data_IF_064742239887
#
_entry.id   IF_064742239887
#
_cell.length_a   1.000
_cell.length_b   1.000
_cell.length_c   1.000
_cell.angle_alpha   90.00
_cell.angle_beta   90.00
_cell.angle_gamma   90.00
#
_symmetry.space_group_name_H-M   'P 1'
#
loop_
_entity.id
_entity.type
_entity.pdbx_description
1 polymer ?
#
# COMPACT_ATOMS: atom_id res chain seq x y z
N UNK A 1 2.55 4.65 14.01
CA UNK A 1 3.04 4.50 12.73
C UNK A 1 3.01 6.07 11.88
N UNK A 2 3.31 6.06 10.85
CA UNK A 2 3.78 7.25 10.52
C UNK A 2 3.12 8.12 8.89
N UNK A 3 2.20 9.04 8.81
CA UNK A 3 2.02 9.37 7.94
C UNK A 3 1.91 10.87 7.56
N UNK A 4 1.50 11.59 6.33
CA UNK A 4 1.50 12.87 5.73
C UNK A 4 -0.22 13.47 6.14
N UNK A 5 0.05 14.39 7.23
CA UNK A 5 -1.20 15.47 7.65
C UNK A 5 -1.09 16.48 6.67
N UNK A 6 -1.60 17.05 6.26
CA UNK A 6 -2.28 18.35 5.84
C UNK A 6 -2.78 19.23 6.59
N UNK A 7 -2.12 20.58 7.17
CA UNK A 7 -2.77 21.33 8.09
C UNK A 7 -3.39 22.18 7.69
N UNK A 8 -3.73 22.41 5.84
CA UNK A 8 -4.86 23.09 5.40
C UNK A 8 -6.11 22.41 5.46
N UNK A 9 -5.91 21.48 4.93
CA UNK A 9 -6.91 20.28 4.35
C UNK A 9 -7.64 19.92 6.26
N UNK A 10 -6.93 19.67 7.23
CA UNK A 10 -7.22 19.50 8.28
C UNK A 10 -7.43 17.56 7.68
N UNK A 11 -6.40 16.77 7.36
CA UNK A 11 -6.58 15.39 7.13
C UNK A 11 -4.84 14.85 7.30
N UNK A 12 -5.57 13.43 7.23
CA UNK A 12 -3.74 12.69 6.56
C UNK A 12 -4.29 12.34 5.47
N UNK A 13 -3.59 12.37 4.34
CA UNK A 13 -3.22 12.10 2.84
C UNK A 13 -2.59 10.61 2.49
N UNK A 14 -3.66 10.06 1.43
CA UNK A 14 -3.40 9.03 1.29
C UNK A 14 -2.18 9.29 -0.43
N UNK A 15 -1.68 8.00 -0.34
CA UNK A 15 -0.62 8.08 -1.47
C UNK A 15 -0.82 8.97 -2.70
N UNK A 16 -1.91 8.84 -3.16
CA UNK A 16 -2.33 9.02 -4.49
C UNK A 16 -2.67 10.83 -4.04
N UNK A 17 -2.71 11.27 -2.91
CA UNK A 17 -2.96 13.23 -3.06
C UNK A 17 -1.62 13.54 -2.19
N UNK A 18 -0.64 12.97 -2.57
CA UNK A 18 0.88 13.71 -2.29
C UNK A 18 1.59 13.60 -3.75
N UNK A 19 1.92 14.76 -3.90
CA UNK A 19 3.30 14.82 -4.90
C UNK A 19 4.27 15.61 -4.47
N UNK A 20 5.27 15.11 -5.31
CA UNK A 20 6.67 15.83 -4.92
C UNK A 20 7.86 15.41 -5.71
N UNK A 21 8.88 16.08 -6.04
CA UNK A 21 9.94 15.69 -6.77
C UNK A 21 10.76 14.04 -6.68
N UNK A 22 10.80 13.23 -7.10
CA UNK A 22 11.37 11.94 -7.76
C UNK A 22 12.76 11.94 -6.78
N UNK A 23 12.88 11.37 -5.99
CA UNK A 23 14.04 11.39 -4.55
C UNK A 23 15.04 10.32 -5.18
N UNK A 24 14.92 9.24 -6.56
CA UNK A 24 15.74 8.65 -7.32
C UNK A 24 16.53 9.08 -8.04
N UNK A 25 18.18 8.90 -7.80
CA UNK A 25 19.48 9.59 -8.55
C UNK A 25 18.88 9.39 -10.21
N UNK A 26 19.30 10.24 -11.20
CA UNK A 26 19.22 10.05 -12.68
C UNK A 26 17.59 10.48 -12.74
N UNK A 27 17.00 10.49 -12.08
CA UNK A 27 15.43 10.85 -12.87
C UNK A 27 14.89 12.19 -12.50
N UNK A 28 14.75 13.54 -12.83
CA UNK A 28 14.30 14.80 -12.35
C UNK A 28 13.19 14.74 -12.82
N UNK A 29 12.24 14.27 -12.02
CA UNK A 29 10.49 14.81 -11.76
C UNK A 29 9.35 15.13 -11.04
N UNK A 30 8.94 16.11 -10.93
CA UNK A 30 8.86 17.20 -10.09
C UNK A 30 7.06 16.88 -9.79
N UNK A 31 6.78 15.83 -10.48
CA UNK A 31 5.00 15.52 -10.32
C UNK A 31 5.24 14.29 -9.95
N UNK A 32 6.06 13.68 -9.54
CA UNK A 32 5.85 12.02 -8.92
C UNK A 32 4.51 11.67 -7.64
N UNK A 33 4.11 11.09 -8.05
CA UNK A 33 2.89 10.86 -6.65
C UNK A 33 3.65 10.36 -5.55
N UNK A 34 3.11 9.83 -4.51
CA UNK A 34 3.12 9.33 -3.27
C UNK A 34 3.65 8.09 -3.34
N UNK A 35 3.06 6.90 -4.49
CA UNK A 35 3.00 5.24 -4.78
C UNK A 35 3.53 5.16 -5.43
N UNK A 36 4.03 5.94 -6.54
CA UNK A 36 4.93 5.88 -7.56
C UNK A 36 5.53 7.05 -8.58
N UNK A 37 6.29 6.93 -9.44
CA UNK A 37 7.36 8.17 -10.11
C UNK A 37 6.59 7.29 -11.69
N UNK A 38 6.18 7.84 -12.35
CA UNK A 38 5.71 7.78 -13.33
C UNK A 38 7.13 8.01 -14.76
N UNK A 39 8.02 8.51 -14.31
CA UNK A 39 9.07 8.33 -15.19
C UNK A 39 10.16 7.82 -15.09
N UNK A 40 10.36 7.24 -13.85
CA UNK A 40 11.11 5.84 -14.09
C UNK A 40 10.61 4.24 -13.58
N UNK A 41 9.45 4.37 -12.99
CA UNK A 41 8.95 3.43 -13.09
C UNK A 41 8.92 2.55 -11.58
N UNK A 42 9.68 3.49 -11.00
CA UNK A 42 9.96 2.53 -9.21
C UNK A 42 8.34 3.36 -8.40
N UNK A 43 8.68 2.11 -7.31
CA UNK A 43 7.65 2.47 -6.22
C UNK A 43 8.34 4.01 -5.29
N UNK A 44 7.78 4.07 -5.08
CA UNK A 44 8.00 5.36 -3.45
C UNK A 44 7.31 5.27 -2.40
N UNK A 45 7.79 5.42 -1.26
CA UNK A 45 7.30 6.28 -0.20
C UNK A 45 6.62 7.75 -0.14
N UNK A 46 5.28 8.03 0.19
CA UNK A 46 4.79 9.59 0.11
C UNK A 46 6.20 10.51 0.95
N UNK A 47 6.72 9.80 2.26
CA UNK A 47 7.88 10.26 2.83
C UNK A 47 9.31 10.28 2.35
N UNK A 48 9.62 9.59 0.98
CA UNK A 48 10.58 9.54 0.72
C UNK A 48 11.31 10.82 -0.71
N UNK A 49 9.45 11.52 -0.53
CA UNK A 49 9.53 12.55 -2.22
C UNK A 49 10.25 13.79 -1.66
N UNK A 50 10.90 14.43 -2.45
CA UNK A 50 11.46 15.78 -2.06
C UNK A 50 10.11 16.66 -2.37
N UNK A 51 10.37 17.81 -1.77
CA UNK A 51 9.33 18.86 -2.00
C UNK A 51 8.30 18.74 -1.80
N UNK A 52 7.19 17.44 -1.01
CA UNK A 52 6.19 17.08 -1.03
C UNK A 52 4.99 18.35 -0.81
N UNK A 53 3.95 17.70 -1.47
CA UNK A 53 3.04 18.91 -1.68
C UNK A 53 1.62 17.99 -1.91
N UNK A 54 1.11 18.47 -0.64
CA UNK A 54 -0.63 18.15 -0.57
C UNK A 54 -1.10 18.21 -2.11
N UNK A 55 -1.92 17.25 -2.99
CA UNK A 55 -2.22 17.83 -4.39
C UNK A 55 -3.47 18.35 -4.46
N UNK A 56 -4.30 18.65 -3.30
CA UNK A 56 -5.47 19.14 -3.10
C UNK A 56 -5.16 21.04 -2.96
N UNK A 57 -4.48 21.02 -1.98
CA UNK A 57 -4.10 22.63 -1.60
C UNK A 57 -2.60 23.32 -1.76
N UNK A 58 -2.17 22.59 -2.08
CA UNK A 58 -0.50 22.45 -2.90
C UNK A 58 0.44 23.06 -1.39
N UNK A 59 0.34 22.90 -0.42
CA UNK A 59 0.88 23.56 1.21
C UNK A 59 1.71 21.73 1.43
N UNK A 60 2.57 22.09 2.25
CA UNK A 60 3.64 21.44 2.07
C UNK A 60 3.06 20.47 3.32
N UNK A 61 3.06 19.20 3.59
CA UNK A 61 2.24 18.25 4.67
C UNK A 61 3.26 17.85 5.68
N UNK A 62 2.92 17.65 6.96
CA UNK A 62 3.84 17.16 8.02
C UNK A 62 3.35 15.58 8.14
N UNK A 63 4.69 15.03 8.31
CA UNK A 63 4.41 13.84 9.10
C UNK A 63 3.82 13.39 10.41
N UNK A 64 3.13 12.75 10.62
CA UNK A 64 2.18 13.29 12.23
C UNK A 64 2.72 11.30 12.43
N UNK A 65 2.08 11.31 13.82
CA UNK A 65 1.94 9.35 14.18
C UNK A 65 0.17 9.43 14.27
N UNK A 66 0.06 8.44 14.01
CA UNK A 66 -1.21 8.19 13.83
C UNK A 66 -1.50 6.58 14.49
N UNK A 67 -2.91 5.94 15.30
CA UNK A 67 -2.92 4.54 15.55
C UNK A 67 -3.80 4.04 14.67
N UNK A 68 -2.97 2.78 14.62
CA UNK A 68 -4.02 1.76 13.24
C UNK A 68 -4.37 0.58 13.92
N UNK A 69 -5.26 0.52 13.76
CA UNK A 69 -5.91 -0.81 13.92
C UNK A 69 -5.63 -1.80 12.98
N UNK A 70 -5.01 -3.35 12.73
CA UNK A 70 -4.48 -3.99 12.06
C UNK A 70 -5.26 -5.55 12.39
N UNK A 71 -5.86 -6.06 11.24
CA UNK A 71 -6.62 -7.19 11.04
C UNK A 71 -5.05 -8.19 10.85
N UNK A 72 -4.97 -9.20 12.34
CA UNK A 72 -4.05 -10.25 11.84
C UNK A 72 -4.92 -11.40 11.19
N UNK A 73 -4.50 -11.31 9.80
CA UNK A 73 -4.71 -12.21 8.67
C UNK A 73 -4.26 -13.86 9.37
N UNK A 74 -3.20 -13.72 9.36
CA UNK A 74 -2.55 -15.03 9.98
C UNK A 74 -3.80 -15.66 10.95
N UNK A 75 -4.37 -15.27 11.81
CA UNK A 75 -5.12 -15.97 12.79
C UNK A 75 -7.19 -16.21 12.03
N UNK A 76 -6.68 -15.66 10.64
CA UNK A 76 -7.88 -16.13 9.25
C UNK A 76 -7.61 -17.19 8.45
N UNK A 77 -6.54 -17.74 8.34
CA UNK A 77 -5.79 -18.41 7.35
C UNK A 77 -6.61 -19.44 7.77
N UNK A 78 -7.22 -20.35 8.51
CA UNK A 78 -7.58 -21.59 8.63
C UNK A 78 -9.44 -21.51 7.73
N UNK A 79 -10.00 -20.22 8.30
CA UNK A 79 -10.98 -19.99 8.26
C UNK A 79 -11.58 -19.59 6.60
N UNK A 80 -10.36 -18.90 6.28
CA UNK A 80 -10.29 -18.15 5.22
C UNK A 80 -9.91 -19.78 3.77
N UNK A 81 -8.94 -20.50 4.16
CA UNK A 81 -8.92 -21.73 3.40
C UNK A 81 -10.13 -22.93 2.86
N UNK A 82 -10.76 -22.95 4.55
CA UNK A 82 -12.34 -23.82 4.58
C UNK A 82 -13.14 -23.22 3.30
N UNK A 83 -13.50 -22.01 3.63
CA UNK A 83 -14.24 -21.31 3.14
C UNK A 83 -13.75 -21.55 1.16
N UNK A 84 -12.92 -20.88 1.22
CA UNK A 84 -12.37 -21.34 -0.17
C UNK A 84 -12.62 -22.58 -1.08
N UNK A 85 -12.01 -23.54 -0.03
CA UNK A 85 -12.26 -25.58 -0.39
C UNK A 85 -14.18 -25.46 -0.86
N UNK A 86 -14.44 -25.38 0.28
CA UNK A 86 -16.09 -25.28 0.07
C UNK A 86 -16.89 -24.81 -1.30
N UNK A 87 -16.05 -23.09 -1.81
CA UNK A 87 -16.55 -22.23 -2.78
C UNK A 87 -16.07 -23.31 -4.01
N UNK A 88 -14.49 -24.56 -3.95
CA UNK A 88 -14.07 -24.50 -5.24
C UNK A 88 -14.88 -25.89 -5.47
N UNK A 89 -15.72 -26.82 -4.26
CA UNK A 89 -16.35 -27.81 -4.16
C UNK A 89 -17.80 -27.54 -4.79
N UNK A 90 -18.53 -26.32 -4.70
CA UNK A 90 -19.97 -25.98 -5.09
C UNK A 90 -19.38 -25.28 -6.78
N UNK A 91 -18.11 -25.30 -7.08
CA UNK A 91 -17.72 -25.09 -8.49
C UNK A 91 -18.11 -23.45 -9.02
N UNK A 92 -18.38 -22.62 -8.25
CA UNK A 92 -19.07 -21.34 -7.63
C UNK A 92 -18.04 -20.37 -8.59
N UNK A 93 -17.06 -20.25 -8.84
CA UNK A 93 -15.87 -19.37 -9.61
C UNK A 93 -14.97 -19.59 -10.58
N UNK A 94 -14.63 -19.04 -10.88
CA UNK A 94 -14.18 -19.21 -12.50
C UNK A 94 -12.72 -20.09 -12.39
N UNK A 95 -12.08 -20.50 -12.93
CA UNK A 95 -10.37 -20.99 -12.49
C UNK A 95 -9.68 -19.83 -12.73
N UNK A 96 -9.83 -18.48 -13.31
CA UNK A 96 -9.46 -17.36 -13.32
C UNK A 96 -8.95 -16.89 -11.40
N UNK A 97 -9.87 -16.89 -10.84
CA UNK A 97 -10.47 -16.77 -9.44
C UNK A 97 -9.72 -18.14 -8.79
N UNK A 98 -9.58 -18.89 -9.04
CA UNK A 98 -9.41 -20.22 -8.20
C UNK A 98 -7.80 -19.96 -8.42
N UNK A 99 -7.02 -19.79 -9.38
CA UNK A 99 -5.53 -19.75 -9.78
C UNK A 99 -5.00 -18.77 -9.03
N UNK A 100 -5.69 -17.26 -9.08
CA UNK A 100 -5.13 -16.10 -8.21
C UNK A 100 -5.39 -16.36 -6.75
N UNK A 101 -6.62 -16.68 -6.38
CA UNK A 101 -6.27 -17.27 -5.05
C UNK A 101 -5.34 -18.21 -4.05
N UNK A 102 -5.23 -19.30 -4.94
CA UNK A 102 -4.01 -20.46 -4.90
C UNK A 102 -2.83 -19.35 -4.68
N UNK A 103 -2.56 -18.61 -5.96
CA UNK A 103 -1.03 -17.77 -5.90
C UNK A 103 -1.23 -16.77 -4.46
N UNK A 104 -2.16 -15.92 -3.99
CA UNK A 104 -2.16 -15.44 -3.30
C UNK A 104 -1.80 -15.96 -1.61
N UNK A 105 -2.93 -17.10 -1.17
CA UNK A 105 -2.25 -17.93 -0.82
C UNK A 105 -1.08 -18.70 0.26
N UNK A 106 -0.43 -19.02 -1.18
CA UNK A 106 0.87 -19.34 -1.54
C UNK A 106 2.33 -18.86 -1.14
N UNK A 107 1.89 -17.26 -1.78
CA UNK A 107 2.46 -15.85 -1.48
C UNK A 107 2.70 -14.85 -0.41
N UNK A 108 1.86 -14.87 0.38
CA UNK A 108 1.51 -13.96 1.54
C UNK A 108 2.38 -15.09 2.35
N UNK A 109 2.71 -16.23 2.70
CA UNK A 109 3.22 -16.72 3.88
C UNK A 109 4.57 -16.50 3.77
N UNK A 110 5.28 -15.94 2.82
CA UNK A 110 6.67 -15.32 2.46
C UNK A 110 6.95 -13.93 3.21
N UNK A 111 6.05 -12.87 2.90
CA UNK A 111 5.95 -11.69 3.39
C UNK A 111 5.41 -11.34 4.82
N UNK A 112 4.16 -12.27 5.43
CA UNK A 112 4.02 -12.39 6.53
C UNK A 112 5.42 -12.48 7.64
N UNK A 113 5.71 -14.05 7.21
CA UNK A 113 7.17 -14.33 8.30
C UNK A 113 8.60 -13.25 8.21
N UNK A 114 8.67 -12.72 7.10
CA UNK A 114 9.19 -11.39 6.70
C UNK A 114 9.31 -9.91 8.05
N UNK A 115 7.80 -10.31 8.26
CA UNK A 115 7.76 -8.93 9.15
C UNK A 115 7.48 -9.61 10.67
N UNK A 116 7.28 -10.46 10.88
CA UNK A 116 7.33 -11.10 12.79
C UNK A 116 8.81 -11.58 12.91
N UNK A 117 10.15 -11.33 11.99
CA UNK A 117 11.07 -11.16 12.35
C UNK A 117 11.99 -10.07 12.57
N UNK A 118 11.78 -8.58 12.81
CA UNK A 118 12.37 -7.72 13.64
C UNK A 118 12.33 -7.69 15.14
#
# INVERSE_FOLDING_TARGET
MQQLYCDTCKKFLAEQLVEGSCSFEGYHYDSARGDYCENCGNLLSPTELIDTKCKLCKTIPRIRDTDNLFIELSLLRELLEECINETYVAGSWSHTVERKLEILLMSDLQYIERLQGD
#
